data_IF_140877903439
#
_entry.id   IF_140877903439
#
_cell.length_a   1.000
_cell.length_b   1.000
_cell.length_c   1.000
_cell.angle_alpha   90.00
_cell.angle_beta   90.00
_cell.angle_gamma   90.00
#
_symmetry.space_group_name_H-M   'P 1'
#
loop_
_entity.id
_entity.type
_entity.pdbx_description
1 polymer ?
#
# COMPACT_ATOMS: atom_id res chain seq x y z
N UNK A 1 -2.48 -6.30 0.89
CA UNK A 1 -3.56 -5.54 0.07
C UNK A 1 -4.69 -6.78 -0.35
N UNK A 2 -5.38 -6.45 0.06
CA UNK A 2 -6.53 -7.45 -0.24
C UNK A 2 -7.32 -6.96 -1.72
N UNK A 3 -6.70 -7.08 -2.43
CA UNK A 3 -6.95 -6.67 -3.90
C UNK A 3 -6.55 -7.80 -5.09
N UNK A 4 -7.27 -8.21 -5.93
CA UNK A 4 -7.12 -9.03 -6.94
C UNK A 4 -6.14 -8.46 -7.86
N UNK A 5 -5.23 -9.90 -8.54
CA UNK A 5 -4.26 -9.80 -9.67
C UNK A 5 -5.11 -10.99 -10.79
N UNK A 6 -5.08 -9.94 -11.93
CA UNK A 6 -5.10 -10.53 -13.31
C UNK A 6 -3.72 -11.04 -14.41
N UNK A 7 -2.84 -10.66 -13.66
CA UNK A 7 -1.33 -11.32 -14.24
C UNK A 7 -0.69 -11.39 -13.43
N UNK A 8 -0.25 -12.17 -12.63
CA UNK A 8 0.57 -12.39 -11.65
C UNK A 8 2.11 -12.93 -11.51
N UNK A 9 2.19 -13.20 -13.44
CA UNK A 9 3.10 -13.65 -13.65
C UNK A 9 4.15 -12.91 -14.60
N UNK A 10 3.04 -12.09 -15.28
CA UNK A 10 3.37 -10.64 -15.51
C UNK A 10 3.28 -9.36 -15.28
N UNK A 11 4.08 -9.09 -13.85
CA UNK A 11 4.52 -8.16 -13.21
C UNK A 11 5.30 -6.47 -14.10
N UNK A 12 4.66 -5.55 -13.90
CA UNK A 12 5.62 -4.55 -14.78
C UNK A 12 6.97 -4.96 -14.30
N UNK A 13 7.73 -4.06 -14.61
CA UNK A 13 9.29 -3.86 -14.55
C UNK A 13 9.37 -3.68 -13.27
N UNK A 14 9.09 -2.68 -13.01
CA UNK A 14 9.39 -1.89 -11.71
C UNK A 14 8.60 -2.95 -10.43
N UNK A 15 8.44 -4.37 -10.70
CA UNK A 15 7.67 -5.33 -9.49
C UNK A 15 8.33 -6.67 -9.62
N UNK A 16 8.94 -6.62 -10.66
CA UNK A 16 9.51 -7.59 -11.23
C UNK A 16 10.91 -8.51 -10.23
N UNK A 17 10.08 -9.87 -9.85
CA UNK A 17 11.12 -10.64 -9.31
C UNK A 17 12.07 -11.14 -10.41
N UNK A 18 13.64 -10.65 -9.98
CA UNK A 18 14.57 -10.96 -10.82
C UNK A 18 14.83 -11.90 -10.74
N UNK A 19 14.20 -13.08 -10.23
CA UNK A 19 14.01 -14.73 -10.25
C UNK A 19 13.14 -15.13 -10.84
N UNK A 20 11.99 -14.66 -11.83
CA UNK A 20 10.76 -15.39 -12.56
C UNK A 20 9.75 -15.91 -11.30
N UNK A 21 8.77 -15.60 -11.44
CA UNK A 21 7.20 -16.95 -10.55
C UNK A 21 6.57 -15.64 -10.25
N UNK A 22 5.46 -15.80 -9.24
CA UNK A 22 4.74 -15.05 -9.02
C UNK A 22 4.71 -13.95 -8.52
N UNK A 23 3.94 -12.24 -8.74
CA UNK A 23 4.34 -11.11 -8.18
C UNK A 23 4.30 -11.52 -6.54
N UNK A 24 5.51 -10.84 -5.95
CA UNK A 24 5.02 -11.18 -3.77
C UNK A 24 4.86 -9.83 -3.57
N UNK A 25 5.52 -8.87 -4.56
CA UNK A 25 5.38 -7.01 -4.50
C UNK A 25 3.77 -6.54 -3.90
N UNK A 26 3.52 -6.56 -2.95
CA UNK A 26 2.18 -5.82 -2.23
C UNK A 26 1.69 -4.58 -2.34
N UNK A 27 2.02 -3.84 -3.61
CA UNK A 27 1.86 -2.63 -4.35
C UNK A 27 1.12 -2.08 -5.02
N UNK A 28 0.12 -3.07 -4.91
CA UNK A 28 -1.17 -3.45 -6.20
C UNK A 28 -1.53 -2.23 -7.11
N UNK A 29 -1.82 -1.36 -6.25
CA UNK A 29 -2.06 0.13 -6.33
C UNK A 29 -1.51 1.06 -6.77
N UNK A 30 -0.39 0.60 -7.58
CA UNK A 30 0.85 1.10 -9.00
C UNK A 30 0.98 0.06 -9.59
N UNK A 31 -0.02 -1.23 -10.00
CA UNK A 31 0.56 -2.14 -11.17
C UNK A 31 -0.86 -1.91 -11.88
N UNK A 32 -0.71 -2.14 -13.15
CA UNK A 32 -2.03 -2.39 -14.22
C UNK A 32 -2.73 -3.29 -13.95
N UNK A 33 -2.01 -4.83 -13.15
CA UNK A 33 -2.78 -5.71 -13.13
C UNK A 33 -3.75 -6.04 -11.94
N UNK A 34 -3.53 -4.83 -10.93
CA UNK A 34 -4.06 -4.79 -9.66
C UNK A 34 -5.98 -4.74 -9.82
N UNK A 35 -6.86 -5.06 -9.13
CA UNK A 35 -8.13 -5.15 -9.03
C UNK A 35 -8.76 -4.91 -7.71
N UNK A 36 -9.57 -3.70 -7.45
CA UNK A 36 -9.63 -3.29 -6.19
C UNK A 36 -11.50 -4.00 -6.15
N UNK A 37 -11.32 -4.59 -5.03
CA UNK A 37 -13.04 -4.64 -4.50
C UNK A 37 -13.48 -3.96 -3.68
N UNK A 38 -14.95 -4.64 -3.34
CA UNK A 38 -15.43 -3.66 -2.26
C UNK A 38 -14.76 -3.68 -0.72
N UNK A 39 -14.49 -4.40 -0.57
CA UNK A 39 -13.36 -4.77 0.94
C UNK A 39 -12.48 -4.49 0.89
N UNK A 40 -11.74 -3.95 -0.67
CA UNK A 40 -10.08 -3.95 -0.28
C UNK A 40 -9.54 -2.26 0.63
N UNK A 41 -10.70 -1.51 0.93
CA UNK A 41 -10.57 -0.40 1.23
C UNK A 41 -10.17 -0.26 2.89
N UNK A 42 -9.84 -1.58 3.70
CA UNK A 42 -9.32 -1.20 4.67
C UNK A 42 -7.60 -1.72 4.85
N UNK A 43 -7.10 -2.96 3.54
CA UNK A 43 -5.91 -2.80 3.90
C UNK A 43 -5.30 -1.60 2.94
N UNK A 44 -6.10 -0.69 2.03
CA UNK A 44 -5.77 0.02 1.53
C UNK A 44 -5.16 1.08 2.16
N UNK A 45 -6.10 1.38 3.32
CA UNK A 45 -6.06 2.71 4.54
C UNK A 45 -4.26 2.06 5.56
N UNK A 46 -4.54 1.09 5.73
CA UNK A 46 -3.60 0.70 6.58
C UNK A 46 -1.85 0.71 5.52
N UNK A 47 -2.16 0.50 4.32
CA UNK A 47 -0.85 0.82 3.91
C UNK A 47 -0.50 2.21 3.74
N UNK A 48 -2.03 3.19 3.33
CA UNK A 48 -1.96 4.88 3.98
C UNK A 48 -1.01 4.67 4.77
N UNK A 49 -1.39 4.21 5.88
CA UNK A 49 -0.91 4.70 7.44
C UNK A 49 0.82 4.26 7.18
N UNK A 50 1.07 3.29 6.98
CA UNK A 50 2.87 2.61 6.54
C UNK A 50 3.33 3.92 5.80
N UNK A 51 3.09 4.06 5.03
CA UNK A 51 3.47 4.93 3.98
C UNK A 51 3.59 6.82 4.65
N UNK A 52 2.41 7.02 5.41
CA UNK A 52 2.84 8.18 5.89
C UNK A 52 3.63 8.08 7.41
N UNK A 53 4.11 6.91 7.82
CA UNK A 53 4.76 6.92 8.18
C UNK A 53 6.34 6.80 8.27
N UNK A 54 6.74 6.18 7.10
CA UNK A 54 7.68 5.91 6.26
C UNK A 54 8.35 7.77 5.77
N UNK A 55 7.30 8.27 5.38
CA UNK A 55 7.77 9.77 5.34
C UNK A 55 8.07 10.56 6.09
N UNK A 56 7.34 10.62 7.31
CA UNK A 56 7.43 10.75 8.99
C UNK A 56 8.92 10.89 9.36
N UNK A 57 9.49 9.55 9.03
CA UNK A 57 10.79 9.04 9.58
C UNK A 57 12.11 9.07 8.42
N UNK A 58 11.80 9.35 6.99
CA UNK A 58 12.61 9.26 6.27
C UNK A 58 12.82 10.65 6.27
N UNK A 59 14.30 10.73 5.50
CA UNK A 59 14.85 12.42 4.94
C UNK A 59 13.57 12.99 3.80
N UNK A 60 13.21 14.03 3.48
CA UNK A 60 12.28 14.63 2.64
C UNK A 60 12.35 14.38 1.53
N UNK A 61 13.47 14.59 1.15
CA UNK A 61 14.24 14.61 -0.65
C UNK A 61 14.56 12.84 -1.02
N UNK A 62 14.59 12.55 -0.23
CA UNK A 62 14.70 11.07 -0.22
C UNK A 62 13.29 10.35 -0.21
N UNK A 63 12.19 10.52 0.52
CA UNK A 63 11.11 10.38 0.14
C UNK A 63 10.07 10.77 -0.96
N UNK A 64 10.74 12.04 -1.47
CA UNK A 64 9.85 12.51 -2.66
C UNK A 64 10.41 12.10 -3.90
N UNK A 65 11.47 12.09 -3.65
CA UNK A 65 12.49 10.79 -4.93
C UNK A 65 12.11 9.25 -5.06
N UNK A 66 11.52 8.82 -4.02
CA UNK A 66 11.06 7.42 -3.62
C UNK A 66 9.85 7.11 -4.72
N UNK A 67 9.84 5.55 -5.05
CA UNK A 67 8.36 5.35 -5.53
C UNK A 67 7.46 5.25 -4.02
N UNK A 68 8.13 5.11 -2.76
CA UNK A 68 6.71 5.47 -1.86
C UNK A 68 6.20 6.69 -1.88
N UNK A 69 6.21 7.43 -2.60
CA UNK A 69 5.90 8.92 -2.80
C UNK A 69 4.45 8.93 -3.90
N UNK A 70 5.19 8.04 -5.10
CA UNK A 70 4.04 7.81 -6.12
C UNK A 70 3.05 6.98 -5.56
N UNK A 71 3.61 6.21 -4.71
CA UNK A 71 2.11 5.36 -4.14
C UNK A 71 1.29 5.71 -2.95
N UNK A 72 1.82 6.72 -2.60
CA UNK A 72 1.04 7.57 -1.12
C UNK A 72 -0.17 8.04 -2.38
N UNK A 73 0.70 8.96 -3.02
CA UNK A 73 -0.44 9.45 -3.98
C UNK A 73 -1.36 8.68 -4.64
N UNK A 74 -0.84 7.56 -5.66
CA UNK A 74 -2.10 6.62 -5.57
C UNK A 74 -2.84 6.11 -5.33
N UNK A 75 -2.94 5.55 -3.46
CA UNK A 75 -3.84 5.48 -2.63
C UNK A 75 -4.37 6.58 -1.99
N UNK A 76 -3.86 7.22 -2.29
CA UNK A 76 -5.01 8.75 -1.93
C UNK A 76 -5.99 8.96 -2.84
N UNK A 77 -5.68 9.29 -4.28
CA UNK A 77 -6.77 9.02 -5.39
C UNK A 77 -7.19 8.00 -5.06
N UNK A 78 -7.20 7.01 -5.04
CA UNK A 78 -7.92 5.76 -5.23
C UNK A 78 -8.63 5.37 -3.86
N UNK A 79 -8.67 5.76 -2.83
CA UNK A 79 -9.43 5.97 -1.46
C UNK A 79 -10.40 6.85 -1.70
N UNK A 80 -10.18 8.18 -2.50
CA UNK A 80 -11.24 9.18 -2.36
C UNK A 80 -12.14 8.98 -3.82
N UNK A 81 -11.81 8.67 -5.16
CA UNK A 81 -12.30 7.72 -6.14
C UNK A 81 -13.44 6.89 -5.81
N UNK A 82 -12.65 6.04 -5.40
CA UNK A 82 -13.46 4.56 -5.36
C UNK A 82 -14.17 4.27 -4.23
N UNK A 83 -13.89 4.95 -3.12
CA UNK A 83 -14.20 4.80 -1.77
C UNK A 83 -15.28 6.34 -1.29
N UNK A 84 -15.68 7.17 -1.50
CA UNK A 84 -15.89 8.33 -1.26
C UNK A 84 -17.03 8.21 -0.32
N UNK A 85 -17.71 7.29 -0.11
CA UNK A 85 -18.72 7.24 0.98
C UNK A 85 -18.24 6.77 2.63
N UNK A 86 -16.61 6.31 2.50
CA UNK A 86 -16.18 5.23 3.41
C UNK A 86 -14.75 6.24 4.05
N UNK A 87 -15.04 7.73 3.54
CA UNK A 87 -13.78 8.76 4.42
C UNK A 87 -13.34 8.65 5.93
N UNK A 88 -14.74 8.66 6.33
CA UNK A 88 -14.32 8.75 8.16
C UNK A 88 -13.42 7.64 8.63
N UNK A 89 -14.34 6.53 7.98
CA UNK A 89 -13.93 4.79 8.40
C UNK A 89 -12.43 4.27 7.73
N UNK A 90 -12.15 4.65 6.79
CA UNK A 90 -10.50 5.25 6.11
C UNK A 90 -9.46 5.71 6.79
N UNK A 91 -9.99 7.07 7.55
CA UNK A 91 -9.34 8.07 8.08
C UNK A 91 -9.26 7.63 9.25
N UNK A 92 -10.07 6.95 10.12
CA UNK A 92 -10.08 5.90 11.35
C UNK A 92 -9.14 5.24 11.37
N UNK A 93 -9.02 3.90 10.76
CA UNK A 93 -8.22 2.85 10.07
C UNK A 93 -7.10 3.23 9.70
N UNK A 94 -6.80 4.76 8.93
CA UNK A 94 -5.79 5.07 8.94
C UNK A 94 -4.70 5.55 10.20
N UNK A 95 -5.24 6.31 10.54
CA UNK A 95 -4.91 6.78 12.46
C UNK A 95 -4.86 5.70 13.42
N UNK A 96 -5.68 4.73 13.61
CA UNK A 96 -5.57 3.50 14.34
C UNK A 96 -4.05 3.07 13.70
N UNK A 97 -4.17 2.56 13.00
CA UNK A 97 -2.62 1.37 12.39
C UNK A 97 -1.62 2.78 12.41
N UNK A 98 -1.52 4.08 11.94
CA UNK A 98 -0.39 5.26 11.83
C UNK A 98 0.03 4.94 13.40
N UNK A 99 -1.35 4.92 14.66
CA UNK A 99 -0.50 5.00 15.94
C UNK A 99 0.00 3.70 16.31
N UNK A 100 -0.90 2.82 15.80
CA UNK A 100 -0.15 1.14 16.28
C UNK A 100 1.59 1.25 15.67
N UNK A 101 1.88 1.40 14.65
CA UNK A 101 3.47 1.69 14.43
C UNK A 101 3.91 2.49 14.97
N UNK A 102 4.04 3.81 15.17
CA UNK A 102 4.46 4.64 16.46
C UNK A 102 4.78 4.31 17.61
N UNK A 103 3.36 4.16 18.03
CA UNK A 103 3.94 2.90 19.48
C UNK A 103 4.81 1.87 19.19
N UNK A 104 5.23 1.23 18.21
CA UNK A 104 5.63 -0.17 17.90
C UNK A 104 5.45 -1.24 18.24
N UNK A 105 3.66 -0.89 18.35
CA UNK A 105 2.80 -2.21 18.99
C UNK A 105 3.24 -3.35 17.47
N UNK A 106 2.82 -2.66 16.13
CA UNK A 106 2.85 -3.36 15.04
C UNK A 106 4.42 -3.21 14.20
N UNK A 107 4.75 -3.89 12.98
CA UNK A 107 5.79 -3.54 12.27
C UNK A 107 5.36 -2.88 10.79
N UNK A 108 6.30 -2.68 10.38
CA UNK A 108 6.18 -1.75 9.09
C UNK A 108 6.02 -3.10 8.36
N UNK A 109 5.24 -3.15 7.31
CA UNK A 109 4.97 -4.41 6.31
C UNK A 109 4.35 -5.74 7.16
N UNK A 110 3.46 -6.13 6.90
CA UNK A 110 3.09 -7.47 6.71
C UNK A 110 4.37 -8.51 6.49
N UNK A 111 4.84 -8.81 7.30
CA UNK A 111 5.59 -10.57 7.62
C UNK A 111 4.72 -11.28 6.30
N UNK A 112 4.73 -11.48 5.35
CA UNK A 112 4.52 -12.60 4.61
C UNK A 112 5.32 -14.23 5.16
N UNK A 113 4.58 -15.24 5.65
CA UNK A 113 4.73 -15.80 5.97
C UNK A 113 6.17 -16.35 4.94
N UNK A 114 7.33 -16.87 5.35
CA UNK A 114 8.26 -17.59 4.75
C UNK A 114 7.66 -18.97 4.19
N UNK A 115 7.16 -18.87 2.81
CA UNK A 115 6.80 -20.12 2.16
C UNK A 115 8.23 -21.13 2.02
#
# INVERSE_FOLDING_TARGET
>A
MNMGCLDPYDPPDMFSNSRGGYCTVQRCTLCRHGVVFDDSFPEIAMRKAELLHIRSTSPADSFANSTFAVELSAIEILLEQVFPLLQNEIDNLTNEHLQKLRAGEIFLFNQSPAI
#
